data_IF_460410451997
#
_entry.id   IF_460410451997
#
_cell.length_a   1.000
_cell.length_b   1.000
_cell.length_c   1.000
_cell.angle_alpha   90.00
_cell.angle_beta   90.00
_cell.angle_gamma   90.00
#
_symmetry.space_group_name_H-M   'P 1'
#
loop_
_entity.id
_entity.type
_entity.pdbx_description
1 polymer ?
#
# COMPACT_ATOMS: atom_id res chain seq x y z
N UNK A 1 -40.72 -1.72 -9.10
CA UNK A 1 -39.57 -2.73 -9.72
C UNK A 1 -38.90 -1.54 -9.45
N UNK A 2 -37.64 -1.60 -8.73
CA UNK A 2 -36.79 -0.71 -8.14
C UNK A 2 -35.56 -0.61 -9.47
N UNK A 3 -35.53 -1.26 -10.92
CA UNK A 3 -34.50 -1.03 -11.30
C UNK A 3 -35.27 -1.35 -12.59
N UNK A 4 -36.13 -1.11 -12.88
CA UNK A 4 -37.13 -0.98 -13.95
C UNK A 4 -36.66 0.50 -14.85
N UNK A 5 -35.85 0.11 -16.38
CA UNK A 5 -35.66 1.50 -16.99
C UNK A 5 -33.84 2.13 -16.57
N UNK A 6 -33.10 1.68 -15.16
CA UNK A 6 -32.18 2.09 -14.44
C UNK A 6 -30.98 2.42 -15.38
N UNK A 7 -31.00 1.17 -16.17
CA UNK A 7 -29.65 0.89 -17.31
C UNK A 7 -30.28 1.88 -18.50
N UNK A 8 -31.03 1.92 -18.70
CA UNK A 8 -31.88 2.83 -20.09
C UNK A 8 -31.41 3.57 -20.34
N UNK A 9 -31.04 4.67 -19.39
CA UNK A 9 -31.09 6.49 -19.33
C UNK A 9 -30.43 6.62 -18.09
N UNK A 10 -29.02 6.98 -18.52
CA UNK A 10 -27.90 6.81 -17.56
C UNK A 10 -27.67 8.40 -16.72
N UNK A 11 -27.83 8.67 -15.73
CA UNK A 11 -27.66 9.98 -15.29
C UNK A 11 -26.44 10.06 -14.19
N UNK A 12 -25.94 11.42 -14.02
CA UNK A 12 -25.06 12.01 -13.39
C UNK A 12 -25.54 11.01 -11.78
N UNK A 13 -26.54 11.39 -10.87
CA UNK A 13 -26.78 10.71 -9.68
C UNK A 13 -26.41 9.04 -9.71
N UNK A 14 -26.77 8.10 -10.93
CA UNK A 14 -26.77 6.93 -11.26
C UNK A 14 -25.32 7.15 -11.23
N UNK A 15 -24.63 7.45 -12.10
CA UNK A 15 -22.70 7.01 -12.17
C UNK A 15 -22.52 7.45 -10.37
N UNK A 16 -22.78 8.40 -9.57
CA UNK A 16 -22.05 8.73 -8.40
C UNK A 16 -22.48 7.72 -7.39
N UNK A 17 -24.23 7.21 -7.42
CA UNK A 17 -24.28 5.87 -6.82
C UNK A 17 -23.62 4.87 -6.69
N UNK A 18 -23.51 4.78 -8.34
CA UNK A 18 -22.59 3.12 -8.08
C UNK A 18 -21.03 3.56 -8.03
N UNK A 19 -20.32 5.13 -7.84
CA UNK A 19 -19.15 5.16 -7.39
C UNK A 19 -18.97 4.65 -6.10
N UNK A 20 -19.87 5.66 -5.41
CA UNK A 20 -20.13 4.73 -3.40
C UNK A 20 -20.29 3.61 -3.62
N UNK A 21 -20.96 2.89 -4.10
CA UNK A 21 -21.34 1.68 -4.00
C UNK A 21 -20.12 0.55 -4.10
N UNK A 22 -19.52 0.96 -5.19
CA UNK A 22 -17.63 0.46 -5.35
C UNK A 22 -17.12 0.69 -4.09
N UNK A 23 -16.81 1.93 -3.49
CA UNK A 23 -16.32 2.23 -2.55
C UNK A 23 -16.83 1.74 -1.32
N UNK A 24 -17.84 1.39 -1.30
CA UNK A 24 -18.26 0.58 0.07
C UNK A 24 -18.14 -0.62 -0.33
N UNK A 25 -17.88 -1.20 -1.28
CA UNK A 25 -17.46 -2.49 -1.78
C UNK A 25 -16.16 -3.29 -1.27
N UNK A 26 -15.18 -2.38 -2.09
CA UNK A 26 -13.59 -1.99 -1.61
C UNK A 26 -13.55 -2.35 0.02
N UNK A 27 -14.77 -1.38 0.80
CA UNK A 27 -14.45 -1.48 2.04
C UNK A 27 -14.78 -3.08 2.90
N UNK A 28 -16.00 -3.35 2.34
CA UNK A 28 -16.58 -4.40 2.63
C UNK A 28 -15.80 -5.64 1.96
N UNK A 29 -14.81 -5.61 1.63
CA UNK A 29 -13.74 -6.29 0.81
C UNK A 29 -14.49 -7.37 -0.47
N UNK A 30 -14.93 -7.32 -0.91
CA UNK A 30 -15.80 -7.44 -1.95
C UNK A 30 -15.53 -7.08 -3.69
N UNK A 31 -13.76 -7.20 -3.58
CA UNK A 31 -13.32 -6.39 -4.96
C UNK A 31 -14.21 -6.79 -6.54
N UNK A 32 -14.51 -8.15 -6.39
CA UNK A 32 -14.67 -8.12 -7.83
C UNK A 32 -16.47 -7.45 -8.33
N UNK A 33 -17.15 -7.67 -6.87
CA UNK A 33 -18.44 -6.48 -7.14
C UNK A 33 -18.13 -5.27 -7.11
N UNK A 34 -16.97 -4.64 -6.55
CA UNK A 34 -16.74 -3.10 -6.30
C UNK A 34 -15.84 -3.00 -7.90
N UNK A 35 -15.37 -3.72 -8.89
CA UNK A 35 -15.33 -3.43 -10.00
C UNK A 35 -16.53 -3.09 -10.76
N UNK A 36 -16.91 -4.46 -11.14
CA UNK A 36 -18.35 -4.50 -11.55
C UNK A 36 -19.09 -2.61 -11.25
N UNK A 37 -18.92 -2.61 -10.34
CA UNK A 37 -19.62 -1.45 -10.32
C UNK A 37 -18.98 0.09 -10.31
N UNK A 38 -17.64 -0.12 -10.44
CA UNK A 38 -16.63 0.97 -11.34
C UNK A 38 -16.42 0.95 -12.84
N UNK A 39 -17.24 -0.69 -13.49
CA UNK A 39 -17.35 -0.16 -14.97
C UNK A 39 -18.44 0.01 -15.49
N UNK A 40 -19.97 0.16 -14.45
CA UNK A 40 -20.74 0.44 -14.77
C UNK A 40 -20.95 1.82 -14.51
N UNK A 41 -19.88 2.85 -13.43
CA UNK A 41 -20.06 3.77 -13.32
C UNK A 41 -19.20 4.70 -14.71
N UNK A 42 -18.10 4.01 -14.79
CA UNK A 42 -17.44 4.32 -16.13
C UNK A 42 -17.59 4.57 -16.98
N UNK A 43 -18.67 3.33 -17.84
CA UNK A 43 -19.80 3.53 -19.04
C UNK A 43 -20.81 4.78 -18.56
N UNK A 44 -21.27 5.03 -17.85
CA UNK A 44 -22.08 5.45 -17.49
C UNK A 44 -21.61 7.20 -17.66
N UNK A 45 -20.01 7.34 -17.35
CA UNK A 45 -19.45 8.86 -17.29
C UNK A 45 -18.92 8.86 -18.93
N UNK A 46 -19.01 7.87 -19.81
CA UNK A 46 -18.98 8.05 -20.93
C UNK A 46 -19.94 8.70 -22.04
N UNK A 47 -21.19 7.29 -21.46
CA UNK A 47 -22.12 8.20 -22.45
C UNK A 47 -22.59 9.57 -21.56
N UNK A 48 -22.53 9.68 -20.65
CA UNK A 48 -23.06 11.66 -20.04
C UNK A 48 -22.01 12.45 -20.46
N UNK A 49 -21.46 11.94 -21.17
CA UNK A 49 -19.65 12.92 -21.51
C UNK A 49 -19.03 13.47 -20.38
N UNK A 50 -18.96 12.98 -19.54
CA UNK A 50 -18.65 13.57 -18.28
C UNK A 50 -16.57 13.93 -18.44
N UNK A 51 -16.16 12.98 -19.37
CA UNK A 51 -14.85 13.16 -19.84
C UNK A 51 -14.60 14.33 -20.93
N UNK A 52 -15.77 15.19 -21.10
CA UNK A 52 -15.82 16.15 -22.35
C UNK A 52 -16.04 17.50 -21.45
N UNK A 53 -15.29 18.00 -21.17
CA UNK A 53 -15.42 19.32 -20.72
C UNK A 53 -15.80 20.59 -21.47
N UNK A 54 -15.81 20.13 -23.12
CA UNK A 54 -16.05 21.09 -23.77
C UNK A 54 -17.54 21.42 -24.34
N UNK A 55 -18.11 19.88 -24.16
CA UNK A 55 -19.57 19.63 -24.71
C UNK A 55 -20.82 20.62 -23.59
N UNK A 56 -20.42 21.08 -22.32
CA UNK A 56 -20.78 21.35 -21.15
C UNK A 56 -21.14 23.20 -21.54
N UNK A 57 -20.73 23.22 -22.54
CA UNK A 57 -20.57 25.01 -23.57
C UNK A 57 -22.18 25.01 -24.49
N UNK A 58 -22.01 24.09 -24.78
CA UNK A 58 -22.67 23.33 -26.16
C UNK A 58 -24.22 23.24 -26.02
N UNK A 59 -24.97 22.85 -24.45
CA UNK A 59 -25.91 22.40 -24.70
C UNK A 59 -27.05 23.52 -25.41
N UNK A 60 -28.10 23.12 -26.24
CA UNK A 60 -28.73 24.06 -26.52
C UNK A 60 -29.57 25.17 -25.82
N UNK A 61 -30.06 26.15 -26.11
CA UNK A 61 -30.75 27.03 -25.38
C UNK A 61 -31.80 27.23 -25.69
N UNK A 62 -31.95 26.19 -26.10
CA UNK A 62 -33.81 26.01 -26.50
C UNK A 62 -34.86 26.15 -25.30
N UNK A 63 -34.69 24.96 -23.91
CA UNK A 63 -35.46 25.17 -22.41
C UNK A 63 -34.70 26.38 -21.67
N UNK A 64 -33.96 27.33 -22.06
CA UNK A 64 -32.95 28.36 -21.63
C UNK A 64 -34.00 29.78 -21.37
N UNK A 65 -35.44 29.93 -21.95
CA UNK A 65 -36.06 30.61 -22.22
C UNK A 65 -37.35 30.60 -21.09
N UNK A 66 -37.91 30.15 -19.97
CA UNK A 66 -38.75 30.17 -18.44
C UNK A 66 -37.57 30.25 -17.19
N UNK A 67 -37.15 30.96 -16.68
CA UNK A 67 -37.00 31.24 -14.97
C UNK A 67 -35.57 31.69 -14.24
N UNK A 68 -35.36 33.14 -13.83
CA UNK A 68 -34.71 33.69 -13.45
C UNK A 68 -33.30 33.25 -14.00
N UNK A 69 -32.58 34.33 -14.75
CA UNK A 69 -30.84 34.49 -15.65
C UNK A 69 -29.89 34.22 -14.49
N UNK A 70 -30.29 34.85 -13.53
CA UNK A 70 -29.12 34.30 -12.28
C UNK A 70 -28.92 33.37 -11.74
N UNK A 71 -30.23 32.92 -11.22
CA UNK A 71 -30.08 31.41 -10.78
C UNK A 71 -29.88 29.94 -11.73
N UNK A 72 -29.61 30.56 -13.12
CA UNK A 72 -29.39 29.62 -13.92
C UNK A 72 -27.75 29.06 -14.08
N UNK A 73 -27.13 30.57 -14.47
CA UNK A 73 -25.56 30.23 -14.46
C UNK A 73 -25.19 29.61 -13.41
N UNK A 74 -25.30 30.24 -11.78
CA UNK A 74 -24.81 29.14 -10.92
C UNK A 74 -24.90 27.84 -10.73
N UNK A 75 -26.39 27.43 -11.14
CA UNK A 75 -26.85 26.07 -11.04
C UNK A 75 -26.06 25.29 -12.44
N UNK A 76 -26.01 26.03 -13.38
CA UNK A 76 -25.40 25.08 -14.52
C UNK A 76 -23.84 25.01 -13.80
N UNK A 77 -23.28 26.46 -13.42
CA UNK A 77 -21.55 25.80 -12.88
C UNK A 77 -21.78 25.00 -11.96
N UNK A 78 -22.19 25.02 -10.87
CA UNK A 78 -22.10 23.56 -10.02
C UNK A 78 -22.36 22.49 -10.48
N UNK A 79 -23.50 22.61 -11.45
CA UNK A 79 -23.82 21.08 -12.34
C UNK A 79 -22.23 20.66 -12.92
N UNK A 80 -21.60 21.72 -13.85
CA UNK A 80 -20.54 21.53 -14.42
C UNK A 80 -19.29 21.08 -13.44
N UNK A 81 -19.11 21.47 -12.08
CA UNK A 81 -18.25 21.44 -11.00
C UNK A 81 -18.13 19.97 -10.21
N UNK A 82 -20.01 19.35 -10.34
CA UNK A 82 -20.28 18.71 -9.79
C UNK A 82 -19.78 17.15 -10.91
N UNK A 83 -19.85 17.07 -12.18
CA UNK A 83 -19.70 16.26 -13.20
C UNK A 83 -18.36 15.81 -13.38
N UNK A 84 -18.09 17.27 -13.11
CA UNK A 84 -15.77 17.15 -13.68
C UNK A 84 -15.66 16.53 -12.32
N UNK A 85 -16.12 16.46 -10.55
CA UNK A 85 -15.63 15.46 -9.88
C UNK A 85 -16.20 14.34 -9.63
N UNK A 86 -17.40 14.00 -10.53
CA UNK A 86 -17.61 12.71 -10.51
C UNK A 86 -16.73 11.89 -11.35
N UNK A 87 -16.42 12.45 -12.62
CA UNK A 87 -15.43 12.17 -13.74
C UNK A 87 -14.56 11.59 -13.09
N UNK A 88 -13.62 12.64 -12.39
CA UNK A 88 -12.37 13.01 -11.69
C UNK A 88 -12.51 11.65 -10.63
N UNK A 89 -13.55 11.38 -10.15
CA UNK A 89 -13.28 10.66 -8.50
C UNK A 89 -13.67 8.94 -9.30
N UNK A 90 -14.21 8.91 -10.53
CA UNK A 90 -14.30 7.79 -11.07
C UNK A 90 -13.04 6.75 -11.90
N UNK A 91 -12.33 7.81 -12.21
CA UNK A 91 -11.08 7.81 -12.58
C UNK A 91 -10.37 6.85 -11.64
N UNK A 92 -10.09 8.02 -10.51
CA UNK A 92 -9.09 7.93 -9.66
C UNK A 92 -9.19 6.68 -8.94
N UNK A 93 -10.51 6.29 -8.33
CA UNK A 93 -11.03 5.04 -7.83
C UNK A 93 -10.62 3.59 -8.79
N UNK A 94 -10.87 3.92 -9.78
CA UNK A 94 -10.24 2.89 -11.52
C UNK A 94 -8.86 2.99 -11.22
N UNK A 95 -8.41 3.76 -11.70
CA UNK A 95 -6.75 3.68 -11.80
C UNK A 95 -6.40 3.03 -10.47
N UNK A 96 -6.61 3.80 -9.14
CA UNK A 96 -5.70 3.51 -8.27
C UNK A 96 -5.90 1.98 -7.77
N UNK A 97 -7.29 1.61 -7.87
CA UNK A 97 -7.45 -0.03 -7.39
C UNK A 97 -6.94 -0.93 -8.44
N UNK A 98 -6.99 -0.65 -9.78
CA UNK A 98 -6.05 -1.39 -10.81
C UNK A 98 -4.55 -1.47 -11.12
N UNK A 99 -4.54 -0.38 -10.59
CA UNK A 99 -3.03 -0.46 -10.51
C UNK A 99 -1.96 -1.11 -9.26
N UNK A 100 -3.04 -1.54 -8.52
CA UNK A 100 -2.78 -2.55 -7.60
C UNK A 100 -2.67 -4.23 -8.02
N UNK A 101 -3.26 -4.33 -8.89
CA UNK A 101 -3.69 -4.94 -9.19
C UNK A 101 -2.88 -5.88 -10.24
N UNK A 102 -1.92 -4.50 -10.67
CA UNK A 102 -1.09 -4.83 -11.95
C UNK A 102 -1.55 -4.70 -13.14
N UNK A 103 -3.22 -4.17 -13.46
CA UNK A 103 -3.91 -4.50 -14.43
C UNK A 103 -4.11 -2.88 -15.07
N UNK A 104 -4.18 -2.61 -16.66
CA UNK A 104 -4.76 -1.28 -16.70
C UNK A 104 -6.24 -1.20 -16.34
N UNK A 105 -6.74 0.60 -16.29
CA UNK A 105 -8.03 0.36 -15.90
C UNK A 105 -8.90 0.41 -17.18
N UNK A 106 -10.18 0.88 -16.38
CA UNK A 106 -11.15 0.49 -17.70
C UNK A 106 -11.75 2.22 -18.08
N UNK A 107 -11.30 2.97 -17.60
CA UNK A 107 -11.75 4.67 -17.31
C UNK A 107 -10.80 5.03 -18.64
N UNK A 108 -11.63 6.06 -19.25
CA UNK A 108 -10.77 7.13 -20.78
C UNK A 108 -10.42 8.38 -19.63
N UNK A 109 -9.25 8.41 -20.64
CA UNK A 109 -8.88 10.40 -19.99
C UNK A 109 -9.65 10.95 -20.24
N UNK A 110 -9.95 12.09 -19.14
CA UNK A 110 -10.83 13.41 -19.48
C UNK A 110 -10.24 14.22 -20.42
N UNK A 111 -10.82 14.50 -21.51
CA UNK A 111 -10.11 15.87 -22.74
C UNK A 111 -9.88 16.79 -21.89
N UNK A 112 -9.02 17.79 -20.95
CA UNK A 112 -9.10 18.38 -20.54
C UNK A 112 -8.82 20.04 -21.58
N UNK A 113 -8.74 19.90 -22.62
CA UNK A 113 -8.21 20.57 -23.68
C UNK A 113 -8.75 22.63 -23.92
N UNK A 114 -10.20 22.22 -23.26
CA UNK A 114 -11.25 23.34 -23.05
C UNK A 114 -11.17 23.90 -21.85
N UNK A 115 -10.50 23.64 -21.03
CA UNK A 115 -10.83 24.52 -19.84
C UNK A 115 -9.21 25.55 -20.04
N UNK A 116 -9.95 27.06 -20.00
CA UNK A 116 -9.41 27.66 -19.75
C UNK A 116 -8.66 27.94 -18.34
N UNK A 117 -7.63 28.42 -18.24
CA UNK A 117 -6.89 28.39 -17.01
C UNK A 117 -6.98 29.55 -16.48
N UNK A 118 -7.68 30.47 -17.04
CA UNK A 118 -8.25 31.43 -16.27
C UNK A 118 -9.52 31.26 -15.36
N UNK A 119 -10.44 30.31 -15.28
CA UNK A 119 -11.46 30.11 -14.79
C UNK A 119 -11.19 29.12 -13.40
N UNK A 120 -9.58 28.99 -12.70
CA UNK A 120 -9.06 28.71 -11.06
C UNK A 120 -8.44 29.60 -10.60
N UNK A 121 -8.87 30.92 -10.97
CA UNK A 121 -8.23 32.05 -9.59
C UNK A 121 -9.06 32.17 -8.44
N UNK A 122 -10.20 31.33 -8.48
CA UNK A 122 -10.93 31.25 -7.18
C UNK A 122 -10.33 30.12 -5.93
N UNK A 123 -9.17 30.56 -5.14
CA UNK A 123 -8.76 29.87 -4.41
C UNK A 123 -9.37 28.20 -3.99
N UNK A 124 -9.28 27.28 -4.71
CA UNK A 124 -9.78 26.05 -5.10
C UNK A 124 -9.98 25.24 -3.83
N UNK A 125 -11.03 24.85 -3.01
CA UNK A 125 -10.98 24.29 -1.90
C UNK A 125 -10.07 23.24 -1.85
N UNK A 126 -9.67 22.63 -0.47
CA UNK A 126 -9.02 21.21 -0.06
C UNK A 126 -9.32 19.74 -1.08
N UNK A 127 -10.87 19.62 -0.74
CA UNK A 127 -11.42 18.75 -1.50
C UNK A 127 -10.83 18.55 -3.05
N UNK A 128 -10.65 19.72 -3.56
CA UNK A 128 -10.31 19.62 -5.48
C UNK A 128 -9.58 19.70 -5.55
N UNK A 129 -8.57 20.45 -4.76
CA UNK A 129 -6.91 20.42 -5.27
C UNK A 129 -6.40 18.70 -4.85
N UNK A 130 -7.15 18.39 -3.63
CA UNK A 130 -6.67 16.78 -3.24
C UNK A 130 -7.46 15.74 -4.35
N UNK A 131 -8.42 16.02 -4.90
CA UNK A 131 -9.06 15.34 -6.28
C UNK A 131 -7.88 15.55 -7.66
N UNK A 132 -7.79 16.53 -7.56
CA UNK A 132 -6.99 17.31 -8.54
C UNK A 132 -5.27 16.54 -8.99
N UNK A 133 -4.90 16.40 -7.68
CA UNK A 133 -3.63 15.83 -7.55
C UNK A 133 -3.64 14.71 -7.63
N UNK A 134 -4.52 13.85 -7.11
CA UNK A 134 -4.41 12.12 -7.39
C UNK A 134 -5.10 11.89 -8.13
N UNK A 135 -6.14 12.62 -9.20
CA UNK A 135 -6.17 12.72 -11.17
C UNK A 135 -4.94 12.10 -11.78
N UNK A 136 -4.15 13.48 -11.62
CA UNK A 136 -3.05 13.91 -12.30
C UNK A 136 -1.96 12.46 -11.86
N UNK A 137 -2.38 12.60 -10.53
CA UNK A 137 -1.00 11.25 -10.11
C UNK A 137 -1.81 9.74 -10.74
N UNK A 138 -2.77 9.68 -10.23
CA UNK A 138 -3.29 8.64 -11.30
C UNK A 138 -3.47 8.19 -12.70
N UNK A 139 -3.12 9.28 -13.32
CA UNK A 139 -2.76 8.91 -14.75
C UNK A 139 -1.63 8.86 -15.17
N UNK A 140 -0.79 9.40 -14.11
CA UNK A 140 0.77 8.95 -14.09
C UNK A 140 1.13 7.23 -13.76
N UNK A 141 0.01 6.60 -13.15
CA UNK A 141 -0.43 5.39 -12.70
C UNK A 141 -0.56 4.25 -13.85
N UNK A 142 -1.44 5.00 -14.45
CA UNK A 142 -1.79 4.59 -16.03
C UNK A 142 -0.65 4.24 -16.93
N UNK A 143 0.38 5.02 -17.01
CA UNK A 143 1.34 4.85 -18.06
C UNK A 143 2.02 3.99 -17.36
N UNK A 144 2.69 4.01 -16.45
CA UNK A 144 3.56 2.91 -15.20
C UNK A 144 2.88 1.77 -15.50
N UNK A 145 1.86 1.85 -15.44
CA UNK A 145 1.17 -0.20 -15.06
C UNK A 145 0.54 -0.31 -16.90
N UNK A 146 0.35 0.10 -17.89
CA UNK A 146 0.44 0.26 -19.39
C UNK A 146 1.66 0.03 -19.85
N UNK A 147 2.98 0.12 -19.60
CA UNK A 147 4.64 0.05 -19.86
C UNK A 147 4.78 -1.80 -19.22
N UNK A 148 4.44 -1.40 -17.94
CA UNK A 148 4.70 -3.00 -17.13
C UNK A 148 3.60 -4.15 -17.55
N UNK A 149 2.55 -3.94 -18.47
CA UNK A 149 1.30 -4.77 -19.02
C UNK A 149 2.44 -5.06 -20.30
N UNK A 150 2.49 -4.31 -21.32
CA UNK A 150 2.77 -4.78 -22.45
C UNK A 150 4.47 -5.21 -22.19
N UNK A 151 4.60 -6.48 -21.44
CA UNK A 151 5.84 -7.12 -21.02
C UNK A 151 7.26 -6.25 -21.29
N UNK A 152 7.55 -5.18 -21.08
CA UNK A 152 8.73 -4.86 -21.27
C UNK A 152 9.00 -4.56 -19.46
N UNK A 153 10.10 -5.18 -19.43
CA UNK A 153 10.63 -4.52 -18.00
C UNK A 153 10.89 -3.72 -17.87
N UNK A 154 10.66 -2.44 -16.78
CA UNK A 154 11.04 -1.25 -17.34
C UNK A 154 12.85 -1.30 -16.82
N UNK A 155 13.47 -0.77 -17.86
CA UNK A 155 14.74 -0.13 -18.11
C UNK A 155 15.24 0.51 -16.97
N UNK A 156 16.07 1.03 -16.53
CA UNK A 156 16.81 2.22 -15.90
C UNK A 156 16.51 3.08 -16.59
N UNK A 157 16.67 3.21 -17.78
CA UNK A 157 16.16 4.88 -18.39
C UNK A 157 14.26 4.96 -18.47
N UNK A 158 13.89 3.99 -18.50
CA UNK A 158 11.67 4.04 -18.15
C UNK A 158 11.68 4.34 -16.46
N UNK A 159 12.63 3.96 -15.69
CA UNK A 159 12.54 4.12 -14.43
C UNK A 159 12.59 5.80 -14.19
N UNK A 160 14.10 6.25 -14.96
CA UNK A 160 14.24 7.52 -14.24
C UNK A 160 13.50 8.46 -15.12
N UNK A 161 12.86 8.47 -16.32
CA UNK A 161 11.77 9.16 -16.99
C UNK A 161 10.55 8.87 -16.38
N UNK A 162 10.10 7.79 -15.58
CA UNK A 162 8.88 7.75 -14.72
C UNK A 162 8.87 8.90 -12.87
N UNK A 163 10.48 8.58 -12.39
CA UNK A 163 10.98 9.09 -11.76
C UNK A 163 11.24 10.87 -11.46
N UNK A 164 11.87 11.32 -12.58
CA UNK A 164 11.59 12.46 -13.21
C UNK A 164 9.87 13.17 -13.39
N UNK A 165 9.29 12.71 -13.93
CA UNK A 165 7.73 12.65 -14.04
C UNK A 165 6.84 13.09 -12.59
N UNK A 166 7.37 12.07 -11.38
CA UNK A 166 7.37 12.28 -10.06
C UNK A 166 7.28 13.04 -9.11
N UNK A 167 9.19 13.89 -9.66
CA UNK A 167 9.70 14.69 -8.93
C UNK A 167 8.95 16.18 -9.58
N UNK A 168 8.94 15.79 -10.63
CA UNK A 168 8.18 17.55 -11.16
C UNK A 168 6.37 17.82 -10.77
N UNK A 169 5.87 15.80 -10.97
CA UNK A 169 4.57 16.53 -9.98
C UNK A 169 4.38 16.71 -8.45
N UNK A 170 5.44 16.30 -8.08
CA UNK A 170 5.67 16.58 -7.07
C UNK A 170 5.67 17.77 -5.94
N UNK A 171 7.03 18.27 -6.64
CA UNK A 171 7.31 20.10 -7.05
C UNK A 171 5.94 20.81 -7.17
N UNK A 172 4.78 20.64 -7.79
CA UNK A 172 3.94 21.17 -8.19
C UNK A 172 2.70 21.12 -7.52
N UNK A 173 3.11 20.24 -6.30
CA UNK A 173 2.17 19.86 -5.46
C UNK A 173 1.75 21.25 -4.57
N UNK A 174 0.43 21.71 -4.42
CA UNK A 174 0.32 22.56 -3.15
C UNK A 174 0.44 22.57 -2.25
N UNK A 175 1.20 23.55 -1.11
CA UNK A 175 1.70 23.51 0.20
C UNK A 175 0.74 22.97 0.88
N UNK A 176 -0.25 23.09 0.80
CA UNK A 176 -1.76 22.64 1.84
C UNK A 176 -1.99 21.04 2.12
N UNK A 177 -1.32 20.42 0.47
CA UNK A 177 -1.39 18.96 0.10
C UNK A 177 -0.19 18.94 1.28
N UNK A 178 1.21 19.16 1.30
CA UNK A 178 1.52 18.47 2.10
C UNK A 178 2.15 18.98 3.80
N UNK A 179 1.01 19.04 4.30
CA UNK A 179 0.72 19.29 5.75
C UNK A 179 0.72 17.75 6.01
N UNK A 180 1.81 17.43 6.98
CA UNK A 180 1.94 15.86 8.12
C UNK A 180 0.67 15.90 8.82
N UNK A 181 0.42 15.03 9.64
CA UNK A 181 -0.08 14.83 10.60
C UNK A 181 -0.25 15.55 12.22
N UNK A 182 -0.38 16.32 12.61
CA UNK A 182 -0.33 16.87 13.53
C UNK A 182 -1.06 16.24 14.87
N UNK A 183 0.25 15.89 16.00
CA UNK A 183 -0.61 15.02 17.07
C UNK A 183 -0.62 16.24 18.37
N UNK A 184 -1.99 16.66 17.67
CA UNK A 184 -2.54 17.82 18.73
C UNK A 184 -4.28 17.06 19.46
N UNK A 185 -4.10 17.22 20.86
CA UNK A 185 -5.29 16.44 21.15
C UNK A 185 -6.78 17.47 20.86
N UNK A 186 -7.55 16.15 20.17
CA UNK A 186 -9.08 16.23 19.84
C UNK A 186 -8.95 17.11 18.35
N UNK A 187 -7.56 17.37 17.65
CA UNK A 187 -7.66 17.70 16.38
C UNK A 187 -7.98 17.15 15.44
N UNK A 188 -7.96 15.82 15.54
CA UNK A 188 -8.10 14.31 14.83
C UNK A 188 -9.66 14.30 15.09
N UNK A 189 -10.22 14.51 15.96
CA UNK A 189 -11.71 14.66 16.19
C UNK A 189 -12.75 15.79 15.16
N UNK A 190 -11.69 16.83 14.67
CA UNK A 190 -12.44 18.41 13.78
C UNK A 190 -12.78 17.39 12.27
N UNK A 191 -13.93 16.87 11.94
CA UNK A 191 -14.16 16.23 10.57
C UNK A 191 -13.99 17.12 9.70
N UNK A 192 -13.53 18.34 9.57
CA UNK A 192 -13.03 19.07 8.51
C UNK A 192 -11.56 18.73 8.45
N UNK A 193 -10.58 19.06 9.18
CA UNK A 193 -9.20 18.20 9.30
C UNK A 193 -8.78 17.08 9.37
N UNK A 194 -9.88 15.96 9.35
CA UNK A 194 -9.70 14.71 9.01
C UNK A 194 -9.70 13.94 7.85
N UNK A 195 -10.80 14.80 7.54
CA UNK A 195 -11.15 14.69 5.37
C UNK A 195 -10.15 15.67 5.15
N UNK A 196 -9.57 16.89 5.05
CA UNK A 196 -8.23 17.41 4.74
C UNK A 196 -6.87 16.76 4.90
N UNK A 197 -6.88 15.90 6.22
CA UNK A 197 -5.56 14.98 5.90
C UNK A 197 -6.18 13.65 5.55
N UNK A 198 -7.43 13.06 5.47
CA UNK A 198 -7.44 11.76 4.86
C UNK A 198 -7.17 11.96 3.17
N UNK A 199 -7.80 12.89 2.44
CA UNK A 199 -6.91 13.73 1.22
C UNK A 199 -5.72 13.53 0.92
N UNK A 200 -4.93 14.54 1.63
CA UNK A 200 -3.42 14.42 1.40
C UNK A 200 -3.09 13.08 2.01
N UNK A 201 -3.31 12.38 2.92
CA UNK A 201 -2.36 10.98 2.72
C UNK A 201 -2.97 10.37 1.78
N UNK A 202 -4.09 10.06 1.08
CA UNK A 202 -4.49 9.49 -0.26
C UNK A 202 -3.91 9.88 -1.39
N UNK A 203 -3.06 11.26 -1.92
CA UNK A 203 -2.40 11.82 -2.56
C UNK A 203 -1.01 11.07 -2.31
N UNK A 204 -0.14 11.36 -0.96
CA UNK A 204 0.61 10.73 -0.88
C UNK A 204 1.04 9.45 -1.07
N UNK A 205 -0.05 8.45 -0.37
CA UNK A 205 -0.19 7.26 -0.78
C UNK A 205 0.02 6.83 -2.39
N UNK A 206 -0.35 7.44 -2.91
CA UNK A 206 -0.45 7.31 -4.69
C UNK A 206 0.65 7.53 -5.29
N UNK A 207 1.84 8.48 -4.47
CA UNK A 207 2.68 9.12 -5.04
C UNK A 207 3.69 8.16 -4.78
N UNK A 208 3.61 7.75 -3.50
CA UNK A 208 4.90 6.63 -2.73
C UNK A 208 4.43 5.18 -3.88
N UNK A 209 3.23 4.77 -3.91
CA UNK A 209 3.18 3.58 -4.61
C UNK A 209 3.53 3.76 -6.20
N UNK A 210 3.28 4.45 -6.82
CA UNK A 210 3.89 4.97 -7.81
C UNK A 210 5.52 4.74 -8.23
N UNK A 211 5.90 5.58 -6.98
CA UNK A 211 7.50 5.71 -7.25
C UNK A 211 7.66 3.96 -6.98
N UNK A 212 6.97 3.18 -5.78
CA UNK A 212 7.39 2.20 -5.63
C UNK A 212 7.05 0.72 -6.94
N UNK A 213 6.30 1.13 -7.77
CA UNK A 213 5.78 0.59 -8.92
C UNK A 213 7.26 0.87 -10.30
N UNK A 214 7.36 1.69 -10.08
CA UNK A 214 8.69 1.83 -10.87
C UNK A 214 9.82 1.26 -10.73
N UNK A 215 10.31 1.35 -9.30
CA UNK A 215 11.41 1.00 -8.90
C UNK A 215 11.78 -0.27 -8.19
N UNK A 216 11.00 -0.90 -7.88
CA UNK A 216 10.57 -2.30 -7.60
C UNK A 216 11.40 -3.36 -8.23
N UNK A 217 11.45 -3.14 -9.90
CA UNK A 217 12.63 -4.38 -9.70
C UNK A 217 13.34 -4.34 -10.32
N UNK A 218 14.30 -3.17 -9.59
CA UNK A 218 15.99 -2.52 -9.35
C UNK A 218 15.77 -3.21 -7.99
N UNK A 219 14.96 -3.08 -7.45
CA UNK A 219 15.05 -3.44 -5.57
C UNK A 219 15.18 -5.42 -5.68
N UNK A 220 14.56 -5.76 -6.54
CA UNK A 220 14.95 -7.05 -6.61
C UNK A 220 15.70 -7.08 -6.99
N UNK A 221 16.60 -6.98 -8.17
CA UNK A 221 17.77 -6.93 -9.23
C UNK A 221 18.79 -6.98 -7.72
N UNK A 222 18.55 -5.85 -7.63
CA UNK A 222 19.57 -5.77 -6.18
C UNK A 222 19.77 -6.56 -4.92
N UNK A 223 18.66 -6.89 -4.46
CA UNK A 223 19.03 -7.79 -3.40
C UNK A 223 18.97 -9.36 -3.47
N UNK A 224 18.18 -10.16 -4.27
CA UNK A 224 18.17 -11.15 -5.06
C UNK A 224 19.41 -12.13 -5.14
N UNK A 225 20.52 -11.39 -5.37
CA UNK A 225 22.01 -11.55 -5.74
C UNK A 225 22.43 -12.38 -4.33
N UNK A 226 22.39 -11.22 -3.20
CA UNK A 226 22.62 -11.17 -1.73
C UNK A 226 22.22 -12.44 -1.05
N UNK A 227 20.59 -13.04 -1.68
CA UNK A 227 20.24 -13.71 -0.55
C UNK A 227 20.77 -15.07 -1.62
N UNK A 228 20.77 -15.13 -2.51
CA UNK A 228 21.83 -16.61 -3.35
C UNK A 228 22.94 -16.61 -3.25
N UNK A 229 23.62 -16.24 -1.93
CA UNK A 229 25.19 -16.54 -1.75
C UNK A 229 25.79 -16.11 -2.73
N UNK A 230 25.83 -15.22 -3.70
CA UNK A 230 26.16 -14.64 -5.02
C UNK A 230 26.84 -13.78 -4.29
N UNK A 231 27.40 -13.54 -3.23
CA UNK A 231 28.64 -12.37 -2.70
C UNK A 231 29.38 -11.15 -4.11
N UNK A 232 28.76 -10.28 -4.16
CA UNK A 232 29.75 -9.83 -5.31
C UNK A 232 30.91 -9.77 -4.56
N UNK A 233 31.79 -10.93 -5.39
CA UNK A 233 33.57 -10.92 -5.07
C UNK A 233 33.97 -9.72 -5.59
N UNK A 234 34.60 -8.81 -4.61
CA UNK A 234 35.72 -7.85 -4.99
C UNK A 234 36.62 -8.59 -5.78
N UNK A 235 36.35 -8.43 -6.51
CA UNK A 235 37.48 -9.23 -7.10
C UNK A 235 38.51 -7.62 -7.98
N UNK A 236 39.30 -7.06 -7.21
CA UNK A 236 40.13 -6.41 -8.53
C UNK A 236 40.51 -6.94 -9.10
N UNK A 237 40.64 -6.31 -10.71
CA UNK A 237 41.01 -6.39 -11.91
C UNK A 237 39.36 -7.11 -12.63
N UNK A 238 38.83 -5.73 -13.13
CA UNK A 238 38.09 -5.86 -14.61
C UNK A 238 36.91 -5.86 -14.70
N UNK A 239 36.51 -4.91 -14.46
CA UNK A 239 35.18 -4.17 -15.06
C UNK A 239 34.12 -2.68 -14.90
N UNK A 240 35.23 -2.13 -15.71
CA UNK A 240 34.78 -0.74 -15.42
C UNK A 240 33.34 -0.56 -16.12
N UNK A 241 32.61 -1.29 -16.82
CA UNK A 241 31.53 -1.05 -17.66
C UNK A 241 30.51 -1.73 -17.09
N UNK A 242 30.59 -2.05 -16.09
CA UNK A 242 29.69 -3.11 -15.42
C UNK A 242 28.97 -2.37 -13.84
N UNK A 243 30.12 -1.54 -13.23
CA UNK A 243 30.05 -0.97 -12.02
C UNK A 243 29.04 0.17 -12.19
N UNK A 244 28.68 1.29 -12.86
CA UNK A 244 28.01 2.09 -13.08
C UNK A 244 26.55 1.72 -13.41
N UNK A 245 26.18 0.48 -14.34
CA UNK A 245 24.92 -0.32 -13.97
C UNK A 245 24.55 -0.65 -12.56
N UNK A 246 25.06 -1.16 -11.58
CA UNK A 246 25.26 -1.95 -10.27
C UNK A 246 24.90 -0.53 -9.32
N UNK A 247 25.28 0.23 -9.63
CA UNK A 247 25.45 1.55 -8.33
C UNK A 247 23.97 1.90 -8.94
N UNK A 248 23.74 2.52 -10.01
CA UNK A 248 22.30 2.87 -10.36
C UNK A 248 21.28 1.66 -10.00
N UNK A 249 21.41 0.69 -10.27
CA UNK A 249 20.48 -0.33 -9.53
C UNK A 249 20.02 -0.43 -8.04
N UNK A 250 21.39 -0.18 -7.29
CA UNK A 250 21.70 0.33 -6.01
C UNK A 250 20.54 1.40 -5.54
N UNK A 251 20.70 2.34 -6.21
CA UNK A 251 20.49 3.75 -5.88
C UNK A 251 18.54 3.60 -6.48
N UNK A 252 18.16 2.77 -7.14
CA UNK A 252 16.96 2.92 -7.34
C UNK A 252 16.45 1.81 -6.62
N UNK A 253 17.19 0.68 -6.41
CA UNK A 253 16.41 -0.14 -4.29
C UNK A 253 16.34 0.90 -3.78
N UNK A 254 17.37 1.57 -3.19
CA UNK A 254 17.46 2.72 -2.18
C UNK A 254 16.35 3.61 -1.96
N UNK A 255 15.51 3.78 -3.15
CA UNK A 255 14.33 5.07 -3.92
C UNK A 255 13.25 4.20 -3.63
N UNK A 256 13.50 2.78 -3.68
CA UNK A 256 11.90 2.34 -3.68
C UNK A 256 11.86 1.75 -1.87
N UNK A 257 13.09 1.77 -1.59
CA UNK A 257 12.99 1.40 0.10
C UNK A 257 12.56 2.58 1.37
N UNK A 258 13.24 3.86 0.26
CA UNK A 258 12.46 5.14 1.25
C UNK A 258 11.16 5.59 0.80
N UNK A 259 10.73 5.25 -0.20
CA UNK A 259 9.26 5.03 -0.25
C UNK A 259 8.63 4.37 -0.05
N UNK A 260 8.77 3.16 0.56
CA UNK A 260 7.94 2.54 1.44
C UNK A 260 8.15 2.85 2.80
N UNK A 261 9.61 2.98 3.58
CA UNK A 261 9.69 3.48 4.40
C UNK A 261 8.83 4.92 4.77
N UNK A 262 8.70 5.83 4.15
CA UNK A 262 8.05 6.89 4.20
C UNK A 262 6.49 7.17 4.07
N UNK A 263 5.93 6.42 3.44
CA UNK A 263 4.76 5.67 3.16
C UNK A 263 4.16 5.07 4.74
N UNK A 264 5.09 3.64 4.70
CA UNK A 264 4.50 3.41 6.01
C UNK A 264 4.73 4.77 7.56
N UNK A 265 5.75 5.43 7.41
CA UNK A 265 5.66 5.99 8.57
C UNK A 265 4.86 6.92 8.81
N UNK A 266 4.13 7.43 7.75
CA UNK A 266 2.72 8.82 7.47
C UNK A 266 1.69 7.59 8.18
N UNK A 267 1.64 6.76 7.39
CA UNK A 267 0.72 5.92 7.72
C UNK A 267 0.63 5.89 9.20
N UNK A 268 1.15 5.41 10.19
CA UNK A 268 1.18 5.26 11.48
C UNK A 268 1.53 7.14 12.74
N UNK A 269 1.96 7.59 11.79
CA UNK A 269 1.74 9.05 12.59
C UNK A 269 0.61 8.95 12.34
N UNK A 270 -0.57 8.75 11.27
CA UNK A 270 -2.04 9.30 10.88
C UNK A 270 -2.93 8.38 12.17
N UNK A 271 -2.28 7.16 11.81
CA UNK A 271 -3.23 6.22 12.99
C UNK A 271 -3.32 6.55 14.39
N UNK A 272 -1.49 7.49 14.77
CA UNK A 272 -1.61 7.48 16.19
C UNK A 272 -2.30 8.98 16.46
N UNK A 273 -2.23 9.73 15.44
CA UNK A 273 -2.90 11.06 15.73
C UNK A 273 -4.48 11.11 15.66
N UNK A 274 -5.18 9.80 15.46
CA UNK A 274 -6.41 9.83 15.24
C UNK A 274 -7.12 9.70 13.90
N UNK A 275 -6.62 9.95 13.09
CA UNK A 275 -6.94 10.34 12.06
C UNK A 275 -7.76 9.30 11.01
N UNK A 276 -7.16 8.02 11.16
CA UNK A 276 -7.48 6.92 10.12
C UNK A 276 -8.95 6.66 10.35
N UNK A 277 -9.90 5.88 9.75
CA UNK A 277 -10.54 5.04 10.02
C UNK A 277 -10.68 4.01 9.57
N UNK A 278 -10.76 2.96 10.26
CA UNK A 278 -10.76 1.28 11.14
C UNK A 278 -10.89 0.84 9.33
N UNK A 279 -11.86 1.16 8.29
CA UNK A 279 -12.30 0.46 6.73
C UNK A 279 -11.83 1.47 5.70
N UNK A 280 -10.39 1.52 5.95
CA UNK A 280 -9.99 2.62 4.80
C UNK A 280 -9.55 1.25 3.87
N UNK A 281 -9.92 1.43 2.43
CA UNK A 281 -10.21 0.28 1.83
C UNK A 281 -8.90 0.27 0.95
N UNK A 282 -8.25 1.23 0.30
CA UNK A 282 -7.26 1.35 -0.79
C UNK A 282 -6.14 1.33 0.43
N UNK A 283 -6.34 2.14 1.38
CA UNK A 283 -4.32 2.22 2.30
C UNK A 283 -4.16 0.85 3.23
N UNK A 284 -4.88 -0.20 3.17
CA UNK A 284 -4.56 -1.65 3.73
C UNK A 284 -4.14 -2.02 2.38
N UNK A 285 -4.26 -2.01 1.57
CA UNK A 285 -3.18 -2.46 0.27
C UNK A 285 -1.80 -2.11 -0.16
N UNK A 286 -2.01 -0.48 0.12
CA UNK A 286 -1.00 0.04 -0.03
C UNK A 286 0.09 -0.14 0.93
N UNK A 287 -0.57 -0.19 2.24
CA UNK A 287 0.49 -0.54 3.22
C UNK A 287 1.08 -2.16 3.25
N UNK A 288 0.28 -3.16 2.77
CA UNK A 288 0.73 -4.74 2.54
C UNK A 288 2.03 -4.46 1.38
N UNK A 289 1.54 -3.33 0.41
CA UNK A 289 2.60 -3.67 -0.67
C UNK A 289 3.75 -2.67 -0.19
N UNK A 290 4.05 -1.45 1.03
CA UNK A 290 5.20 -1.23 1.75
C UNK A 290 5.12 -1.87 2.53
N UNK A 291 4.94 -2.65 3.27
CA UNK A 291 5.42 -3.46 4.35
C UNK A 291 6.22 -5.15 3.50
N UNK A 292 5.42 -5.56 2.23
CA UNK A 292 6.31 -6.23 1.55
C UNK A 292 7.84 -5.82 1.06
N UNK A 293 7.64 -4.61 0.42
CA UNK A 293 9.24 -3.70 0.03
C UNK A 293 10.22 -3.58 1.19
N UNK A 294 9.50 -3.28 2.47
CA UNK A 294 10.43 -3.09 3.71
C UNK A 294 11.21 -4.66 4.04
N UNK A 295 9.97 -5.29 4.45
CA UNK A 295 10.43 -7.16 4.38
C UNK A 295 11.40 -7.60 3.20
N UNK A 296 10.90 -7.47 2.46
CA UNK A 296 12.29 -8.02 1.15
C UNK A 296 13.70 -6.72 1.06
N UNK A 297 13.33 -5.87 1.82
CA UNK A 297 14.69 -5.29 1.59
C UNK A 297 15.36 -5.44 3.43
N UNK A 298 15.07 -6.41 4.21
CA UNK A 298 15.52 -6.79 5.54
C UNK A 298 16.05 -7.73 5.19
N UNK A 299 15.94 -8.69 4.07
CA UNK A 299 16.49 -9.62 3.65
C UNK A 299 17.99 -9.51 2.95
N UNK A 300 18.19 -8.13 2.75
CA UNK A 300 19.65 -8.11 2.50
C UNK A 300 20.60 -7.21 3.66
N UNK A 301 21.55 -8.00 4.54
CA UNK A 301 21.98 -7.48 5.49
C UNK A 301 23.17 -6.11 5.56
N UNK A 302 23.54 -5.41 4.33
CA UNK A 302 23.84 -4.38 3.90
C UNK A 302 22.74 -3.14 3.71
N UNK A 303 21.17 -3.13 4.06
CA UNK A 303 20.40 -2.30 4.03
C UNK A 303 20.06 -1.92 5.13
N UNK A 304 20.15 -2.25 6.09
CA UNK A 304 18.77 -2.84 7.01
C UNK A 304 19.02 -1.72 8.16
N UNK A 305 18.63 -0.51 8.40
CA UNK A 305 18.40 0.65 9.27
C UNK A 305 17.61 0.49 10.11
N UNK A 306 17.52 0.96 11.44
CA UNK A 306 16.42 1.17 12.37
C UNK A 306 15.17 1.64 11.92
N UNK A 307 15.34 2.64 10.90
CA UNK A 307 14.19 3.07 10.43
C UNK A 307 13.38 2.06 9.61
N UNK A 308 13.88 1.41 8.86
CA UNK A 308 12.99 0.35 8.08
C UNK A 308 12.79 -0.43 8.72
N UNK A 309 13.39 -1.16 9.77
CA UNK A 309 12.47 -2.00 11.29
C UNK A 309 11.76 -1.16 11.64
N UNK A 310 11.61 -0.30 11.92
CA UNK A 310 10.58 0.36 13.15
C UNK A 310 9.61 0.67 11.86
N UNK A 311 9.62 1.34 10.27
CA UNK A 311 8.42 1.21 9.16
C UNK A 311 7.85 -0.15 9.29
N UNK A 312 8.64 -1.45 8.96
CA UNK A 312 8.32 -2.39 8.74
C UNK A 312 6.99 -3.09 9.66
N UNK A 313 7.83 -3.13 11.22
CA UNK A 313 6.64 -3.64 12.47
C UNK A 313 5.81 -2.63 12.50
N UNK A 314 5.82 -1.20 12.08
CA UNK A 314 4.95 -0.37 12.20
C UNK A 314 3.69 -0.71 11.26
N UNK A 315 3.96 -0.65 9.74
CA UNK A 315 2.90 -1.32 8.65
C UNK A 315 2.49 -2.88 9.35
N UNK A 316 2.99 -3.80 10.25
CA UNK A 316 2.57 -4.79 10.24
C UNK A 316 1.64 -4.24 11.83
N UNK A 317 1.88 -3.59 12.97
CA UNK A 317 1.18 -3.27 14.02
C UNK A 317 0.03 -2.44 13.16
N UNK A 318 0.00 -1.55 12.22
CA UNK A 318 -1.02 -0.79 12.13
C UNK A 318 -2.03 -1.67 10.98
N UNK A 319 -1.54 -2.81 9.83
CA UNK A 319 -2.54 -3.93 9.30
C UNK A 319 -3.37 -4.44 10.65
N UNK A 320 -3.07 -5.06 11.95
CA UNK A 320 -3.33 -5.19 12.92
C UNK A 320 -4.45 -4.85 13.08
N UNK A 321 -4.21 -3.67 13.58
CA UNK A 321 -5.37 -3.12 14.03
C UNK A 321 -6.01 -2.43 12.57
N UNK A 322 -6.41 -2.44 11.28
CA UNK A 322 -7.30 -2.40 10.66
C UNK A 322 -8.26 -3.33 10.75
N UNK A 323 -7.30 -4.98 11.14
CA UNK A 323 -7.62 -6.20 11.02
C UNK A 323 -8.88 -6.54 11.49
N UNK A 324 -9.00 -5.68 12.53
CA UNK A 324 -10.38 -6.07 13.73
C UNK A 324 -11.59 -5.48 13.07
N UNK A 325 -11.66 -4.78 11.82
CA UNK A 325 -12.94 -4.17 10.97
C UNK A 325 -12.43 -4.62 9.66
N UNK A 326 -11.80 -5.02 8.99
CA UNK A 326 -11.53 -5.85 7.90
C UNK A 326 -10.43 -7.13 7.64
N UNK A 327 -11.53 -7.82 7.04
CA UNK A 327 -10.92 -9.40 6.65
C UNK A 327 -9.47 -9.50 5.66
N UNK A 328 -9.91 -8.48 5.41
CA UNK A 328 -8.72 -8.44 4.37
C UNK A 328 -7.07 -7.58 4.86
N UNK A 329 -7.72 -6.54 5.98
CA UNK A 329 -6.33 -6.15 6.44
C UNK A 329 -5.94 -7.29 7.44
N UNK A 330 -6.53 -8.15 8.10
CA UNK A 330 -6.47 -9.09 8.77
C UNK A 330 -5.69 -9.84 8.34
N UNK A 331 -5.93 -10.64 6.73
CA UNK A 331 -5.18 -11.41 5.91
C UNK A 331 -3.68 -10.92 5.48
N UNK A 332 -3.57 -9.41 5.33
CA UNK A 332 -2.30 -9.08 5.14
C UNK A 332 -1.44 -8.96 6.16
N UNK A 333 -2.40 -8.43 7.67
CA UNK A 333 -1.10 -8.74 8.90
C UNK A 333 -0.58 -10.20 9.24
N UNK A 334 -1.35 -11.46 8.76
CA UNK A 334 -0.87 -12.58 9.33
C UNK A 334 0.21 -12.67 8.02
N UNK A 335 0.03 -12.31 6.62
CA UNK A 335 1.50 -12.81 5.44
C UNK A 335 2.46 -11.93 6.07
N UNK A 336 2.32 -10.46 6.67
CA UNK A 336 3.35 -9.71 7.05
C UNK A 336 4.20 -10.23 8.76
N UNK A 337 3.36 -10.78 9.08
CA UNK A 337 3.52 -11.35 10.46
C UNK A 337 4.64 -12.66 10.26
N UNK A 338 4.12 -13.68 9.49
CA UNK A 338 4.85 -14.99 8.93
C UNK A 338 5.85 -14.29 7.80
N UNK A 339 5.97 -13.59 7.57
CA UNK A 339 6.97 -13.39 6.59
C UNK A 339 8.15 -12.60 7.66
N UNK A 340 7.88 -11.84 8.85
CA UNK A 340 8.70 -11.45 9.54
C UNK A 340 9.69 -12.58 10.44
N UNK A 341 8.41 -13.32 10.87
CA UNK A 341 9.58 -14.88 11.10
C UNK A 341 10.50 -15.54 10.28
N UNK A 342 9.95 -15.51 8.85
CA UNK A 342 10.47 -16.22 8.00
C UNK A 342 11.85 -15.52 7.68
N UNK A 343 12.06 -13.28 7.85
CA UNK A 343 13.29 -13.07 7.98
C UNK A 343 14.10 -13.40 9.26
N UNK A 344 14.27 -13.62 10.42
CA UNK A 344 14.58 -13.58 11.78
C UNK A 344 14.81 -15.21 11.67
N UNK A 345 14.20 -16.12 11.16
CA UNK A 345 14.84 -17.51 10.92
C UNK A 345 15.77 -17.47 9.88
N UNK A 346 15.90 -16.86 8.75
CA UNK A 346 16.74 -16.54 7.26
C UNK A 346 17.99 -16.07 8.27
N UNK A 347 17.92 -15.10 9.10
CA UNK A 347 19.00 -14.12 9.59
C UNK A 347 19.75 -15.19 10.78
N UNK A 348 19.03 -15.47 11.59
CA UNK A 348 19.54 -16.40 12.84
C UNK A 348 20.36 -17.50 11.84
N UNK A 349 20.09 -17.95 10.98
CA UNK A 349 21.44 -19.11 10.05
C UNK A 349 22.16 -18.30 9.55
N UNK A 350 22.08 -17.07 8.81
CA UNK A 350 23.11 -16.18 8.28
C UNK A 350 24.37 -16.24 9.38
N UNK A 351 23.88 -15.43 10.80
CA UNK A 351 24.68 -15.35 11.87
C UNK A 351 25.53 -16.49 12.03
N UNK A 352 24.66 -17.66 12.25
CA UNK A 352 25.07 -19.50 12.72
C UNK A 352 26.30 -19.59 11.45
N UNK A 353 25.96 -19.40 10.15
CA UNK A 353 26.95 -19.89 9.18
C UNK A 353 28.36 -19.01 9.30
N UNK A 354 28.19 -17.74 9.95
CA UNK A 354 28.77 -16.54 10.20
C UNK A 354 29.77 -16.73 11.14
N UNK A 355 29.20 -16.97 12.44
CA UNK A 355 30.20 -17.45 13.17
C UNK A 355 30.38 -19.17 13.24
N UNK A 356 30.36 -20.00 12.53
CA UNK A 356 31.12 -21.14 12.30
C UNK A 356 32.46 -20.89 11.32
N UNK A 357 32.20 -19.80 10.23
CA UNK A 357 33.02 -19.29 9.07
C UNK A 357 34.04 -18.75 9.62
N UNK A 358 33.94 -17.45 10.82
CA UNK A 358 35.05 -16.77 11.89
C UNK A 358 35.69 -17.61 12.71
N UNK A 359 36.91 -17.86 12.87
CA UNK A 359 37.59 -18.12 14.20
C UNK A 359 38.00 -16.56 14.92
N UNK A 360 36.92 -17.04 16.36
CA UNK A 360 36.43 -15.92 16.95
C UNK A 360 37.72 -15.38 17.70
N UNK A 361 38.12 -14.10 17.11
CA UNK A 361 39.19 -12.99 18.32
C UNK A 361 38.96 -12.75 19.70
N UNK A 362 37.69 -12.81 20.07
CA UNK A 362 37.07 -13.10 21.50
C UNK A 362 36.40 -13.83 21.56
N UNK A 363 36.79 -14.83 22.74
CA UNK A 363 36.21 -16.31 22.98
C UNK A 363 34.96 -15.71 24.12
N UNK A 364 33.75 -16.10 24.00
CA UNK A 364 32.09 -15.89 24.95
C UNK A 364 32.59 -16.57 26.29
N UNK A 365 33.13 -15.73 27.19
CA UNK A 365 33.91 -16.22 28.41
C UNK A 365 32.87 -16.89 29.68
N UNK A 366 31.27 -16.61 29.32
CA UNK A 366 30.33 -16.71 30.03
C UNK A 366 29.30 -16.55 29.01
N UNK A 367 28.30 -17.49 28.63
CA UNK A 367 27.29 -18.11 28.28
C UNK A 367 26.30 -18.74 29.21
N UNK A 368 25.12 -17.57 29.76
CA UNK A 368 23.85 -18.37 30.41
C UNK A 368 23.33 -19.21 29.76
N UNK A 369 23.49 -20.51 30.25
CA UNK A 369 22.14 -21.56 29.30
C UNK A 369 21.30 -21.13 29.81
N UNK A 370 19.99 -20.92 28.67
CA UNK A 370 18.84 -20.82 29.00
C UNK A 370 18.17 -21.73 30.15
N UNK A 371 17.68 -21.68 30.97
CA UNK A 371 17.01 -22.64 31.91
C UNK A 371 16.09 -23.79 31.04
N UNK A 372 16.54 -25.04 30.60
CA UNK A 372 16.09 -26.30 30.80
C UNK A 372 15.38 -26.67 31.44
N UNK A 373 13.82 -25.81 31.65
CA UNK A 373 12.56 -26.34 32.49
C UNK A 373 12.52 -28.18 32.47
N UNK A 374 12.74 -28.23 33.76
CA UNK A 374 13.03 -29.43 34.32
C UNK A 374 12.14 -30.57 33.40
N UNK A 375 12.36 -31.89 33.15
CA UNK A 375 11.38 -33.16 33.68
C UNK A 375 12.45 -34.34 33.25
N UNK A 376 12.70 -35.07 34.54
CA UNK A 376 13.05 -36.84 33.95
C UNK A 376 13.64 -37.63 35.18
N UNK A 377 14.01 -36.91 36.21
CA UNK A 377 13.61 -38.16 36.93
C UNK A 377 14.98 -39.43 36.48
N UNK A 378 16.03 -40.04 37.62
CA UNK A 378 16.29 -40.51 39.10
C UNK A 378 17.10 -40.66 39.04
N UNK A 379 18.92 -41.04 39.41
CA UNK A 379 18.46 -41.55 41.43
C UNK A 379 20.04 -41.29 42.02
N UNK A 380 19.49 -41.01 43.49
CA UNK A 380 20.82 -41.47 44.12
C UNK A 380 22.48 -41.36 44.40
N UNK A 381 22.51 -39.93 45.42
CA UNK A 381 22.38 -40.75 46.77
C UNK A 381 22.58 -39.58 47.89
N UNK A 382 21.74 -39.75 48.81
CA UNK A 382 21.35 -38.66 49.92
C UNK A 382 23.20 -38.84 50.70
N UNK A 383 23.57 -38.19 51.88
CA UNK A 383 23.64 -37.98 52.60
C UNK A 383 23.60 -36.43 53.98
N UNK A 384 22.28 -36.72 54.35
CA UNK A 384 22.99 -36.10 55.81
C UNK A 384 22.48 -34.17 55.85
N UNK A 385 21.15 -33.88 56.54
CA UNK A 385 20.41 -32.51 56.67
C UNK A 385 21.26 -31.76 58.45
N UNK A 386 20.51 -30.74 58.31
CA UNK A 386 19.43 -30.04 58.09
C UNK A 386 19.36 -28.65 58.60
N UNK A 387 17.74 -28.04 57.81
CA UNK A 387 17.23 -26.97 58.03
C UNK A 387 17.50 -25.93 59.18
N UNK A 388 17.14 -24.99 58.86
CA UNK A 388 16.35 -23.78 59.52
C UNK A 388 15.83 -22.59 58.61
N UNK A 389 14.77 -22.53 57.79
CA UNK A 389 13.68 -21.86 57.32
C UNK A 389 13.46 -19.98 58.29
N UNK A 390 13.44 -19.42 57.33
CA UNK A 390 11.95 -18.45 57.45
C UNK A 390 12.21 -17.16 56.35
N UNK A 391 11.26 -17.14 56.14
CA UNK A 391 10.61 -16.66 54.68
C UNK A 391 10.47 -14.90 55.19
N UNK A 392 10.51 -14.24 53.99
CA UNK A 392 9.89 -12.65 54.11
C UNK A 392 10.32 -11.56 52.82
N UNK A 393 9.84 -11.94 51.54
CA UNK A 393 8.79 -10.86 50.25
C UNK A 393 9.25 -9.79 50.20
N UNK A 394 9.62 -9.55 49.12
CA UNK A 394 9.77 -8.22 48.40
C UNK A 394 9.00 -8.27 47.23
N UNK A 395 7.72 -7.51 47.02
CA UNK A 395 6.40 -7.57 45.86
C UNK A 395 7.53 -5.85 45.29
N UNK A 396 6.93 -6.20 43.59
CA UNK A 396 7.33 -4.53 43.30
C UNK A 396 6.56 -5.19 41.80
N UNK A 397 5.60 -4.50 41.72
CA UNK A 397 4.27 -5.30 41.05
C UNK A 397 5.05 -4.08 39.27
N UNK A 398 4.54 -4.75 38.46
CA UNK A 398 4.44 -3.78 37.13
C UNK A 398 3.13 -3.84 36.66
N UNK A 399 2.86 -2.56 36.55
CA UNK A 399 1.49 -1.60 36.11
C UNK A 399 2.01 -0.80 35.04
N UNK A 400 2.26 -0.91 33.88
CA UNK A 400 2.27 0.11 32.85
C UNK A 400 1.24 -0.47 31.32
N UNK A 401 0.79 -1.69 31.24
CA UNK A 401 0.31 -2.20 30.00
C UNK A 401 -1.39 -2.29 29.76
N UNK A 402 -1.96 -2.04 31.00
CA UNK A 402 -3.54 -1.89 31.23
C UNK A 402 -4.03 -0.53 30.62
N UNK A 403 -3.61 1.12 30.56
CA UNK A 403 -3.93 2.00 30.03
C UNK A 403 -4.44 2.21 28.80
N UNK A 404 -3.53 1.51 27.79
CA UNK A 404 -3.87 1.67 26.75
C UNK A 404 -4.86 1.06 25.98
N UNK A 405 -4.91 -0.04 26.72
CA UNK A 405 -6.21 -1.28 26.08
C UNK A 405 -7.66 0.08 26.64
N UNK A 406 -7.65 0.39 27.73
CA UNK A 406 -8.95 1.11 27.86
C UNK A 406 -9.34 2.06 27.48
N UNK A 407 -8.37 2.81 26.85
CA UNK A 407 -8.52 3.82 26.06
C UNK A 407 -9.02 3.19 24.51
N UNK A 408 -9.42 2.53 24.03
CA UNK A 408 -9.67 2.19 22.63
C UNK A 408 -10.91 1.02 22.69
N UNK A 409 -11.01 0.64 23.75
CA UNK A 409 -12.61 -0.02 23.99
C UNK A 409 -13.68 1.47 24.08
N UNK A 410 -12.86 2.84 24.42
CA UNK A 410 -13.81 3.81 24.47
C UNK A 410 -14.54 4.27 23.01
N UNK A 411 -13.78 3.78 22.09
CA UNK A 411 -13.75 4.42 20.84
C UNK A 411 -14.90 3.04 19.89
N UNK A 412 -15.15 1.82 20.36
CA UNK A 412 -15.76 0.66 19.66
C UNK A 412 -17.05 0.66 19.98
N UNK A 413 -17.82 1.61 21.04
CA UNK A 413 -19.05 1.13 21.89
C UNK A 413 -20.33 2.35 21.10
N UNK A 414 -19.88 2.53 19.41
CA UNK A 414 -20.91 3.41 18.32
C UNK A 414 -21.50 2.43 17.32
N UNK A 415 -22.08 1.29 17.52
CA UNK A 415 -22.85 1.07 16.16
C UNK A 415 -23.21 -1.05 16.17
N UNK A 416 -23.58 -1.27 17.00
CA UNK A 416 -24.07 -2.64 16.74
C UNK A 416 -25.10 -2.92 15.41
N UNK A 417 -24.77 -3.37 14.71
CA UNK A 417 -25.46 -4.04 13.70
C UNK A 417 -25.77 -5.34 13.54
N UNK A 418 -26.94 -5.72 14.12
CA UNK A 418 -27.55 -7.20 13.43
C UNK A 418 -27.00 -8.14 12.79
N UNK A 419 -26.84 -9.34 13.51
CA UNK A 419 -26.14 -10.40 12.96
C UNK A 419 -27.01 -11.37 11.80
N UNK A 420 -26.42 -11.55 10.82
CA UNK A 420 -26.63 -12.15 9.39
C UNK A 420 -25.73 -13.48 9.40
N UNK A 421 -27.00 -14.45 8.99
CA UNK A 421 -25.73 -15.77 8.93
C UNK A 421 -25.10 -16.21 7.43
N UNK A 422 -23.95 -16.69 7.56
CA UNK A 422 -23.61 -16.98 5.70
C UNK A 422 -24.30 -18.52 5.68
N UNK A 423 -24.89 -18.49 3.99
CA UNK A 423 -25.22 -20.02 3.56
C UNK A 423 -23.67 -20.38 3.64
N UNK A 424 -23.76 -21.33 3.73
CA UNK A 424 -22.38 -22.64 3.46
C UNK A 424 -22.14 -23.07 1.86
N UNK A 425 -21.19 -22.71 0.99
CA UNK A 425 -20.89 -23.36 -0.21
C UNK A 425 -19.44 -23.31 -0.28
N UNK A 426 -19.02 -24.57 -0.16
CA UNK A 426 -17.80 -25.61 -0.18
C UNK A 426 -16.72 -25.01 -1.11
N UNK A 427 -16.74 -24.20 -2.37
CA UNK A 427 -16.42 -24.68 -3.85
C UNK A 427 -16.01 -23.19 -3.60
N UNK A 428 -14.70 -22.40 -2.95
CA UNK A 428 -13.92 -21.56 -3.49
C UNK A 428 -12.68 -21.33 -2.84
N UNK A 429 -12.01 -22.46 -2.92
CA UNK A 429 -10.48 -22.50 -1.90
C UNK A 429 -9.53 -22.59 -2.80
N UNK A 430 -9.62 -22.78 -4.47
CA UNK A 430 -8.79 -22.87 -4.70
C UNK A 430 -8.58 -21.70 -6.11
N UNK A 431 -9.61 -20.82 -6.02
CA UNK A 431 -9.57 -19.31 -6.83
C UNK A 431 -9.73 -18.34 -6.10
N UNK A 432 -9.41 -18.41 -4.61
CA UNK A 432 -8.52 -17.53 -4.13
C UNK A 432 -6.78 -17.25 -3.55
N UNK A 433 -5.92 -18.32 -4.28
CA UNK A 433 -4.77 -18.26 -3.96
C UNK A 433 -3.73 -17.73 -5.05
N UNK A 434 -4.14 -17.73 -5.90
CA UNK A 434 -3.30 -17.54 -7.36
C UNK A 434 -4.35 -17.37 -8.24
N UNK A 435 -3.72 -16.62 -9.18
CA UNK A 435 -4.36 -16.82 -10.99
C UNK A 435 -5.50 -16.19 -11.54
N UNK A 436 -5.06 -15.73 -12.78
CA UNK A 436 -4.19 -15.65 -13.52
C UNK A 436 -4.13 -14.36 -14.87
N UNK A 437 -2.91 -14.02 -15.16
CA UNK A 437 -2.01 -14.57 -15.45
C UNK A 437 -0.63 -13.06 -16.33
N UNK A 438 0.29 -12.59 -15.65
CA UNK A 438 1.58 -12.38 -16.16
C UNK A 438 2.57 -13.06 -15.66
N UNK A 439 3.08 -14.49 -15.66
CA UNK A 439 4.13 -15.11 -15.07
C UNK A 439 5.29 -14.51 -15.16
N UNK A 440 5.82 -14.09 -13.90
CA UNK A 440 7.72 -14.15 -14.44
C UNK A 440 8.34 -15.44 -14.62
N UNK A 441 8.69 -15.33 -15.78
CA UNK A 441 9.11 -16.70 -16.20
C UNK A 441 10.56 -15.99 -15.56
N UNK A 442 10.63 -16.88 -14.22
CA UNK A 442 12.35 -17.48 -14.16
C UNK A 442 11.97 -19.21 -14.07
N UNK A 443 12.73 -19.28 -14.68
CA UNK A 443 13.17 -20.60 -15.19
C UNK A 443 13.98 -21.12 -16.67
N UNK A 444 15.28 -20.85 -17.01
CA UNK A 444 16.01 -21.65 -18.05
C UNK A 444 16.97 -21.59 -17.59
N UNK A 445 17.67 -22.48 -16.72
CA UNK A 445 19.17 -22.79 -16.94
C UNK A 445 19.35 -24.58 -16.74
N UNK A 446 20.02 -24.83 -18.12
CA UNK A 446 20.67 -26.36 -18.08
C UNK A 446 21.43 -26.54 -17.86
N UNK A 447 21.84 -27.73 -16.89
CA UNK A 447 23.41 -28.17 -15.81
C UNK A 447 24.18 -28.20 -17.16
N UNK A 448 25.38 -28.71 -17.23
CA UNK A 448 25.99 -29.04 -18.07
C UNK A 448 26.40 -30.11 -17.87
N UNK A 449 26.69 -30.97 -19.18
CA UNK A 449 26.93 -32.32 -19.17
C UNK A 449 28.41 -32.66 -19.80
N UNK A 450 29.01 -33.39 -19.16
CA UNK A 450 30.18 -33.80 -19.58
C UNK A 450 30.52 -34.70 -19.95
N UNK A 451 31.15 -35.23 -21.22
CA UNK A 451 31.78 -35.73 -22.32
C UNK A 451 31.85 -37.79 -21.89
N UNK A 452 31.68 -38.20 -22.80
CA UNK A 452 31.95 -39.68 -23.02
C UNK A 452 32.51 -40.00 -24.71
N UNK A 453 33.15 -40.22 -25.61
CA UNK A 453 33.23 -40.01 -26.53
C UNK A 453 32.88 -41.11 -27.84
N UNK A 454 33.34 -41.27 -29.21
CA UNK A 454 32.97 -41.82 -30.23
C UNK A 454 33.88 -43.43 -30.40
N UNK A 455 32.48 -44.54 -30.80
CA UNK A 455 32.93 -45.45 -31.02
C UNK A 455 32.98 -45.35 -32.44
N UNK A 456 34.02 -46.08 -33.42
CA UNK A 456 34.59 -46.74 -34.58
C UNK A 456 34.00 -45.82 -35.92
#
# INVERSE_FOLDING_TARGET
>A
MVFGGFLEDPTVYMARDFLLMAFYMFGACRRNAAFMYIGVAARASIVLGLHVSGQYRQMPAEDRARRYVLSSWLLEEANRIARLRIGKSIRVLDLVSSSILGRPGSTSSLRTDDIRVDDFDQEASHRTSALNAAYEASSVLEAIVQRLTEGEKLDASSADHFLQIWREWSQALPDKLRLRPRKEPNLGLNPDYRENMIGNIHVACTYYFGVILVTRQSLIQHIMPQIRGKRPRKTTLRQETNEEGNEKVAELSSVCTDAATYMAQMCCDAAEAGILWGNMCILKAWLFAAGLVLGFSLLAEGQTTSEICDAFHGACRLLGSLGHLSPQAAQYHRILTSFSEAIDVYRERLRHERHESRTPFVERILTLDPSSDANGDVQNNQESAPITTLNGESRVGENEDESFLESLSGFLSLRETSDWPPPLGNDDLMLRLFWEGYALNFTDYLPPDETVPPPT
#
